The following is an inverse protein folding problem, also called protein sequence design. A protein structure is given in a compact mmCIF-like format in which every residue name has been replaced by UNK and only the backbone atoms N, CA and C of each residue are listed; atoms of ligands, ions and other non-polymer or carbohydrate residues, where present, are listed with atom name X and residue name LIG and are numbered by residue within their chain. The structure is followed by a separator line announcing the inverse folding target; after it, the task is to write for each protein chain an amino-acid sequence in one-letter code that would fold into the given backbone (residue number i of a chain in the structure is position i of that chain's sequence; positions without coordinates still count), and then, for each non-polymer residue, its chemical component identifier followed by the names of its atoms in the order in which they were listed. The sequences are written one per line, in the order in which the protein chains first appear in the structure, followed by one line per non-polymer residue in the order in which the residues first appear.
data_IF_597095769305
#
_entry.id   IF_597095769305
#
_cell.length_a   1.000
_cell.length_b   1.000
_cell.length_c   1.000
_cell.angle_alpha   90.00
_cell.angle_beta   90.00
_cell.angle_gamma   90.00
#
_symmetry.space_group_name_H-M   'P 1'
#
loop_
_entity.id
_entity.type
_entity.pdbx_description
1 polymer ?
#
# COMPACT_ATOMS: atom_id res chain seq x y z
N UNK A 1 31.44 -38.59 2.26
CA UNK A 1 32.64 -38.13 3.68
C UNK A 1 32.22 -36.64 3.41
N UNK A 2 31.57 -36.34 4.40
CA UNK A 2 32.85 -35.75 6.13
C UNK A 2 33.66 -34.68 5.06
N UNK A 3 33.50 -33.50 6.04
CA UNK A 3 33.03 -32.84 7.06
C UNK A 3 33.89 -31.62 7.41
N UNK A 4 33.10 -30.70 7.45
CA UNK A 4 33.50 -29.96 8.79
C UNK A 4 33.29 -27.72 9.22
N UNK A 5 32.94 -27.19 9.35
CA UNK A 5 32.87 -26.77 10.24
C UNK A 5 33.88 -25.49 10.23
N UNK A 6 33.53 -24.22 10.53
CA UNK A 6 33.21 -23.28 11.46
C UNK A 6 34.37 -22.42 11.25
N UNK A 7 34.19 -20.91 11.68
CA UNK A 7 34.77 -20.14 13.08
C UNK A 7 34.13 -18.83 13.01
N UNK A 8 33.41 -18.58 14.66
CA UNK A 8 32.69 -17.69 14.81
C UNK A 8 34.04 -16.85 14.95
N UNK A 9 33.72 -15.18 15.27
CA UNK A 9 33.98 -14.02 15.82
C UNK A 9 33.89 -12.42 15.65
N UNK A 10 33.00 -12.16 15.97
CA UNK A 10 32.83 -11.29 16.72
C UNK A 10 33.23 -9.44 16.78
N UNK A 11 32.53 -8.56 16.23
CA UNK A 11 33.06 -7.22 17.71
C UNK A 11 31.49 -6.58 18.14
N UNK A 12 31.38 -6.93 19.19
CA UNK A 12 30.08 -6.22 19.99
C UNK A 12 31.02 -5.23 20.48
N UNK A 13 30.35 -3.85 20.29
CA UNK A 13 30.54 -3.02 21.04
C UNK A 13 29.89 -1.29 20.38
N UNK A 14 28.50 -0.58 21.10
CA UNK A 14 28.20 0.90 20.70
C UNK A 14 26.53 0.52 20.13
N UNK A 15 25.51 1.17 21.03
CA UNK A 15 25.56 1.80 22.04
C UNK A 15 24.23 2.02 22.69
N UNK A 16 24.14 1.48 23.96
CA UNK A 16 22.88 1.49 24.69
C UNK A 16 22.47 3.01 25.06
N UNK A 17 21.08 2.90 25.14
CA UNK A 17 20.36 4.04 25.55
C UNK A 17 20.53 5.25 25.61
N UNK A 18 19.04 5.86 25.21
CA UNK A 18 18.60 6.51 26.26
C UNK A 18 17.17 7.80 25.19
N UNK A 19 16.02 7.65 25.86
CA UNK A 19 15.04 8.82 25.60
C UNK A 19 14.44 8.06 24.44
N UNK A 20 12.93 8.06 24.37
CA UNK A 20 11.82 8.98 24.77
C UNK A 20 11.16 10.17 24.31
N UNK A 21 11.30 9.89 22.94
CA UNK A 21 11.04 10.92 22.19
C UNK A 21 9.84 10.96 21.54
N UNK A 22 9.25 11.53 22.79
CA UNK A 22 7.15 11.96 22.73
C UNK A 22 7.37 13.20 21.21
N UNK A 23 6.68 12.88 20.31
CA UNK A 23 6.01 13.94 19.31
C UNK A 23 5.00 14.45 19.96
N UNK A 24 5.65 15.75 20.26
CA UNK A 24 5.13 16.79 20.46
C UNK A 24 4.65 17.59 19.53
N UNK A 25 2.78 17.30 19.29
CA UNK A 25 2.05 17.93 18.48
C UNK A 25 2.09 19.09 18.63
N UNK A 26 2.84 20.19 18.22
CA UNK A 26 3.38 21.65 18.15
C UNK A 26 2.47 21.67 17.43
N UNK A 27 0.71 22.17 18.21
CA UNK A 27 -0.18 22.92 17.90
C UNK A 27 0.12 24.80 18.11
N UNK A 28 0.99 25.32 16.78
CA UNK A 28 0.78 26.96 16.12
C UNK A 28 -0.24 27.36 15.58
N UNK A 29 -1.07 27.90 16.72
CA UNK A 29 -2.09 28.77 16.59
C UNK A 29 -1.75 29.64 15.23
N UNK A 30 -2.46 30.74 14.74
CA UNK A 30 -3.32 31.67 14.74
C UNK A 30 -3.73 31.54 12.77
N UNK A 31 -4.66 31.71 12.66
CA UNK A 31 -5.68 32.39 11.57
C UNK A 31 -5.04 33.83 11.23
N UNK A 32 -5.40 34.43 9.74
CA UNK A 32 -6.33 34.73 8.76
C UNK A 32 -6.32 35.01 7.33
N UNK A 33 -7.47 34.76 7.25
CA UNK A 33 -8.15 35.29 6.04
C UNK A 33 -7.65 35.16 4.39
N UNK A 34 -8.22 34.67 3.91
CA UNK A 34 -8.54 34.89 2.38
C UNK A 34 -7.45 34.78 0.84
N UNK A 35 -7.68 33.85 0.91
CA UNK A 35 -7.04 34.04 -1.06
C UNK A 35 -8.01 32.09 -1.60
N UNK A 36 -9.40 33.31 -2.03
CA UNK A 36 -9.99 32.42 -3.14
C UNK A 36 -9.16 32.87 -4.73
N UNK A 37 -8.16 32.40 -4.89
CA UNK A 37 -7.52 32.37 -6.23
C UNK A 37 -8.31 31.35 -7.05
N UNK A 38 -9.41 32.00 -7.79
CA UNK A 38 -9.65 31.17 -8.70
C UNK A 38 -8.70 31.75 -9.79
N UNK A 39 -8.05 30.65 -10.64
CA UNK A 39 -7.29 31.01 -11.38
C UNK A 39 -7.39 29.56 -12.02
N UNK A 40 -8.36 28.59 -12.31
CA UNK A 40 -8.13 27.65 -13.45
C UNK A 40 -8.57 28.58 -14.77
N UNK A 41 -7.62 28.88 -15.78
CA UNK A 41 -7.72 29.03 -16.82
C UNK A 41 -8.05 28.60 -17.56
N UNK A 42 -8.94 28.65 -18.21
CA UNK A 42 -9.48 27.35 -19.62
C UNK A 42 -8.41 27.34 -20.76
N UNK A 43 -7.53 26.02 -20.54
CA UNK A 43 -6.77 25.30 -21.11
C UNK A 43 -7.10 24.78 -22.30
N UNK A 44 -6.98 25.39 -23.77
CA UNK A 44 -8.02 25.12 -25.00
C UNK A 44 -7.73 23.71 -25.54
N UNK A 45 -6.71 22.53 -24.67
CA UNK A 45 -6.33 21.34 -24.89
C UNK A 45 -7.41 20.94 -23.95
N UNK A 46 -8.72 20.67 -24.27
CA UNK A 46 -9.91 20.03 -23.58
C UNK A 46 -9.33 18.68 -23.46
N UNK A 47 -9.39 17.82 -22.07
CA UNK A 47 -9.24 16.31 -22.48
C UNK A 47 -10.19 15.91 -23.20
N UNK A 48 -9.65 15.36 -24.32
CA UNK A 48 -10.82 14.41 -24.89
C UNK A 48 -12.40 13.70 -24.28
N UNK A 49 -13.49 13.99 -24.75
CA UNK A 49 -14.42 13.16 -23.73
C UNK A 49 -13.97 11.76 -23.77
N UNK A 50 -14.23 11.66 -22.58
CA UNK A 50 -14.38 9.78 -22.10
C UNK A 50 -13.07 9.28 -21.38
N UNK A 51 -12.09 10.25 -20.92
CA UNK A 51 -11.47 9.64 -19.58
C UNK A 51 -11.56 10.39 -18.68
N UNK A 52 -12.68 9.81 -17.45
CA UNK A 52 -12.79 10.18 -15.96
C UNK A 52 -11.70 9.90 -15.07
N UNK A 53 -10.44 10.82 -14.88
CA UNK A 53 -9.58 11.12 -14.13
C UNK A 53 -10.17 10.09 -13.14
N UNK A 54 -8.73 9.51 -12.51
CA UNK A 54 -9.14 8.31 -11.21
C UNK A 54 -10.03 9.78 -10.04
N UNK A 55 -10.76 9.14 -9.41
CA UNK A 55 -11.21 9.97 -8.17
C UNK A 55 -10.48 9.39 -6.49
N UNK A 56 -10.28 8.18 -7.03
CA UNK A 56 -9.22 7.92 -5.61
C UNK A 56 -7.54 7.87 -6.32
N UNK A 57 -7.05 8.68 -5.28
CA UNK A 57 -5.26 8.69 -5.86
C UNK A 57 -4.59 7.32 -5.62
N UNK A 58 -3.05 7.06 -5.90
CA UNK A 58 -2.90 5.51 -5.86
C UNK A 58 -2.60 5.45 -4.60
N UNK A 59 -2.20 6.39 -3.47
CA UNK A 59 -1.87 6.03 -2.49
C UNK A 59 -3.04 6.31 -1.33
N UNK A 60 -4.32 6.63 -1.60
CA UNK A 60 -5.32 6.19 -1.05
C UNK A 60 -6.01 5.11 -1.34
N UNK A 61 -5.99 4.42 -2.61
CA UNK A 61 -6.27 3.34 -2.96
C UNK A 61 -5.13 2.20 -2.08
N UNK A 62 -3.95 2.22 -1.98
CA UNK A 62 -3.04 1.55 -1.20
C UNK A 62 -3.30 1.65 0.00
N UNK A 63 -4.08 2.49 0.55
CA UNK A 63 -3.82 2.83 2.40
C UNK A 63 -4.96 1.64 2.44
N UNK A 64 -6.24 1.82 1.03
CA UNK A 64 -7.24 0.99 1.92
C UNK A 64 -6.77 -0.24 1.64
N UNK A 65 -5.98 -0.89 0.18
CA UNK A 65 -5.79 -1.95 -0.15
C UNK A 65 -4.95 -3.06 1.27
N UNK A 66 -4.11 -1.93 1.59
CA UNK A 66 -3.37 -2.44 2.80
C UNK A 66 -4.27 -2.64 4.00
N UNK A 67 -5.07 -1.80 4.41
CA UNK A 67 -5.89 -2.02 5.95
C UNK A 67 -6.96 -3.48 5.30
N UNK A 68 -7.37 -3.79 3.78
CA UNK A 68 -8.14 -4.74 4.02
C UNK A 68 -7.28 -6.06 4.08
N UNK A 69 -6.35 -6.09 3.20
CA UNK A 69 -5.25 -7.74 3.43
C UNK A 69 -4.54 -7.13 5.05
N UNK A 70 -4.88 -6.80 6.00
CA UNK A 70 -4.18 -6.64 7.43
C UNK A 70 -5.27 -7.64 8.08
N UNK A 71 -3.99 -8.59 8.25
CA UNK A 71 -4.64 -10.16 8.79
C UNK A 71 -3.68 -11.33 8.72
N UNK A 72 -3.73 -12.81 9.17
CA UNK A 72 -3.78 -13.85 8.80
C UNK A 72 -4.61 -14.44 7.27
N UNK A 73 -3.75 -14.82 6.44
CA UNK A 73 -2.20 -14.81 6.12
C UNK A 73 -1.64 -13.68 5.12
N UNK A 74 -1.96 -12.62 4.93
CA UNK A 74 -1.17 -11.68 4.25
C UNK A 74 -0.59 -10.89 5.07
N UNK A 75 -0.73 -10.57 6.17
CA UNK A 75 0.19 -9.81 7.09
C UNK A 75 -0.24 -9.55 8.53
N UNK A 76 0.55 -9.33 9.19
CA UNK A 76 -0.66 -8.88 10.71
C UNK A 76 0.11 -7.31 10.81
N UNK A 77 0.80 -6.74 9.74
CA UNK A 77 1.05 -5.76 10.01
C UNK A 77 0.88 -5.09 8.84
N UNK A 78 0.71 -3.37 8.47
CA UNK A 78 1.02 -2.73 7.02
C UNK A 78 2.21 -2.92 6.75
N UNK A 79 3.56 -3.04 6.72
CA UNK A 79 4.96 -3.69 6.64
C UNK A 79 4.98 -5.14 6.07
N UNK A 80 4.36 -5.97 6.50
CA UNK A 80 4.59 -7.29 6.10
C UNK A 80 3.29 -7.17 5.14
N UNK A 81 2.06 -6.80 4.81
CA UNK A 81 1.08 -6.73 3.81
C UNK A 81 1.66 -5.91 2.37
N UNK A 82 2.27 -4.46 2.99
CA UNK A 82 3.26 -3.87 1.97
C UNK A 82 4.47 -4.86 0.92
N UNK A 83 5.16 -6.06 1.70
CA UNK A 83 6.21 -6.54 1.31
C UNK A 83 5.13 -7.75 0.30
N UNK A 84 4.26 -8.53 0.87
CA UNK A 84 3.71 -9.33 0.37
C UNK A 84 2.98 -8.99 -0.80
N UNK A 85 2.50 -7.38 -1.05
CA UNK A 85 2.02 -7.14 -2.20
C UNK A 85 3.08 -5.71 -3.21
N UNK A 86 2.81 -5.91 -4.62
CA UNK A 86 3.25 -5.16 -5.92
C UNK A 86 2.16 -4.56 -6.36
N UNK A 87 2.42 -3.61 -6.64
CA UNK A 87 1.89 -2.51 -7.08
C UNK A 87 1.79 -3.01 -8.92
N UNK A 88 0.69 -3.20 -9.41
CA UNK A 88 0.45 -3.14 -11.08
C UNK A 88 0.29 -1.85 -11.49
N UNK A 89 -0.44 -0.98 -10.66
CA UNK A 89 -1.04 0.30 -11.36
C UNK A 89 -2.61 0.68 -11.53
N UNK A 90 -3.12 1.64 -12.36
CA UNK A 90 -4.08 1.94 -13.26
C UNK A 90 -4.19 0.43 -14.04
N UNK A 91 -5.10 0.13 -14.30
CA UNK A 91 -6.07 -0.75 -15.53
C UNK A 91 -7.39 -0.62 -15.87
N UNK A 92 -7.86 -0.76 -17.02
CA UNK A 92 -9.20 -0.78 -17.35
C UNK A 92 -9.85 -2.08 -17.31
N UNK A 93 -10.82 -2.08 -16.51
CA UNK A 93 -11.10 -3.51 -16.45
C UNK A 93 -12.84 -3.53 -16.82
N UNK A 94 -13.41 -4.12 -17.37
CA UNK A 94 -15.07 -3.59 -17.97
C UNK A 94 -15.60 -2.57 -18.02
N UNK A 95 -14.71 -1.70 -18.49
CA UNK A 95 -15.18 -0.18 -18.44
C UNK A 95 -15.02 0.42 -17.30
N UNK A 96 -14.23 0.47 -16.06
CA UNK A 96 -14.15 0.71 -14.88
C UNK A 96 -12.51 0.71 -14.65
N UNK A 97 -12.06 1.99 -14.26
CA UNK A 97 -10.81 2.24 -13.95
C UNK A 97 -10.29 1.49 -12.69
N UNK A 98 -9.51 0.57 -12.63
CA UNK A 98 -9.37 -0.17 -11.26
C UNK A 98 -7.71 -0.23 -11.09
N UNK A 99 -7.00 0.50 -9.72
CA UNK A 99 -6.12 0.25 -9.24
C UNK A 99 -5.96 -1.59 -8.87
N UNK A 100 -4.87 -2.09 -9.55
CA UNK A 100 -4.13 -3.50 -9.15
C UNK A 100 -3.29 -3.64 -8.79
N UNK A 101 -3.36 -4.75 -7.36
CA UNK A 101 -2.30 -5.03 -6.74
C UNK A 101 -2.06 -6.62 -6.71
N UNK A 102 -1.08 -6.76 -7.05
CA UNK A 102 -0.93 -8.88 -6.95
C UNK A 102 -0.04 -9.17 -5.54
N UNK A 103 -1.00 -9.77 -4.79
CA UNK A 103 -0.61 -10.49 -3.69
C UNK A 103 -0.09 -11.91 -3.78
N UNK A 104 1.44 -11.86 -3.36
CA UNK A 104 1.96 -12.83 -2.73
C UNK A 104 2.22 -13.62 -1.85
N UNK A 105 1.85 -14.99 -1.46
CA UNK A 105 2.15 -15.15 -0.05
C UNK A 105 2.97 -16.28 -0.10
N UNK A 106 4.41 -16.63 0.06
CA UNK A 106 5.09 -17.70 -0.31
C UNK A 106 4.44 -18.00 0.60
N UNK A 107 4.32 -19.68 -0.06
CA UNK A 107 4.26 -21.55 1.52
C UNK A 107 4.62 -21.33 2.17
N UNK A 108 3.56 -22.01 3.00
CA UNK A 108 3.98 -22.10 4.45
C UNK A 108 3.64 -23.89 4.81
N UNK A 109 4.01 -23.97 6.38
CA UNK A 109 3.52 -25.55 6.57
C UNK A 109 2.00 -25.72 6.96
N UNK A 110 1.40 -24.43 6.93
CA UNK A 110 0.05 -24.33 7.51
C UNK A 110 -0.68 -23.68 6.25
N UNK A 111 0.17 -23.63 5.03
CA UNK A 111 -0.56 -22.81 3.61
C UNK A 111 0.51 -23.63 2.44
N UNK A 112 0.50 -24.86 1.93
CA UNK A 112 1.91 -25.59 1.72
C UNK A 112 1.79 -24.73 -0.04
N UNK A 113 0.72 -24.21 -0.44
CA UNK A 113 0.10 -23.60 -2.06
C UNK A 113 0.68 -22.27 -1.59
N UNK A 114 0.75 -21.66 -0.72
CA UNK A 114 0.94 -20.36 -0.69
C UNK A 114 -0.46 -19.44 -1.62
N UNK A 115 -0.52 -18.25 -1.65
CA UNK A 115 -1.60 -17.59 -1.99
C UNK A 115 -0.55 -16.45 -3.28
N UNK A 116 -1.31 -16.37 -4.54
CA UNK A 116 -1.30 -15.67 -5.19
C UNK A 116 -2.31 -15.19 -6.09
N UNK A 117 -2.75 -14.03 -5.81
CA UNK A 117 -4.04 -13.42 -6.48
C UNK A 117 -3.90 -11.63 -6.78
N UNK A 118 -4.89 -11.43 -7.07
CA UNK A 118 -4.80 -9.94 -6.94
C UNK A 118 -5.73 -9.29 -5.75
N UNK A 119 -6.19 -8.13 -5.61
CA UNK A 119 -6.77 -7.21 -4.81
C UNK A 119 -6.93 -5.93 -5.57
N UNK A 120 -7.97 -5.64 -6.54
CA UNK A 120 -8.69 -4.56 -7.82
C UNK A 120 -9.71 -3.38 -6.94
N UNK A 121 -9.11 -2.89 -6.74
CA UNK A 121 -9.85 -1.22 -6.28
C UNK A 121 -9.67 -0.50 -7.46
N UNK A 122 -11.99 -0.25 -7.74
CA UNK A 122 -12.47 0.57 -8.05
C UNK A 122 -12.16 2.35 -8.27
N UNK A 123 -11.29 2.74 -9.11
CA UNK A 123 -10.83 3.90 -8.89
C UNK A 123 -11.78 5.22 -8.92
N UNK A 124 -13.25 5.14 -9.10
CA UNK A 124 -14.35 6.03 -8.69
C UNK A 124 -14.80 5.89 -7.41
N UNK A 125 -15.19 4.75 -7.06
CA UNK A 125 -15.87 4.36 -6.32
C UNK A 125 -15.33 3.28 -5.13
N UNK A 126 -14.15 3.05 -4.79
CA UNK A 126 -13.36 2.32 -3.75
C UNK A 126 -13.81 1.13 -3.22
N UNK A 127 -14.46 0.35 -4.22
CA UNK A 127 -15.05 -0.48 -4.03
C UNK A 127 -13.99 -1.73 -4.60
N UNK A 128 -13.69 -2.83 -3.73
CA UNK A 128 -12.56 -4.02 -3.75
C UNK A 128 -13.13 -5.13 -4.57
N UNK A 129 -12.39 -5.47 -5.31
CA UNK A 129 -12.48 -6.92 -6.06
C UNK A 129 -11.24 -7.69 -5.79
N UNK A 130 -11.14 -8.57 -4.96
CA UNK A 130 -10.15 -9.79 -4.33
C UNK A 130 -10.39 -10.42 -5.70
N UNK A 131 -9.46 -11.06 -6.32
CA UNK A 131 -9.56 -12.24 -7.32
C UNK A 131 -8.64 -12.87 -7.04
N UNK A 132 -8.61 -14.09 -6.79
CA UNK A 132 -7.77 -15.29 -6.04
C UNK A 132 -7.51 -15.07 -5.03
N UNK A 133 -7.86 -14.31 -3.76
CA UNK A 133 -7.82 -14.35 -2.44
C UNK A 133 -8.70 -14.73 -1.70
N UNK A 134 -8.47 -16.41 -1.41
CA UNK A 134 -9.70 -16.85 -0.53
C UNK A 134 -9.68 -16.58 0.77
N UNK A 135 -9.38 -15.66 1.10
CA UNK A 135 -9.82 -15.32 2.58
C UNK A 135 -10.14 -13.86 2.56
N UNK A 136 -10.64 -13.09 1.64
CA UNK A 136 -11.69 -12.25 1.09
C UNK A 136 -12.41 -12.28 0.74
N UNK A 137 -14.24 -12.15 1.07
CA UNK A 137 -15.14 -12.02 0.75
C UNK A 137 -15.98 -11.32 1.39
#
# INVERSE_FOLDING_TARGET
MNKGQWIISAFVAGALATAGAYIAIQWNAMPPEGQASADDRANPNGPMAGQTSPRLSEQAAQTIAVQTLMGDPYGRTSAEVLKNMTAKGLELNAGQSEWVWEVRIAPSADMPQGINGELRINANDGRLTPVMLPFLD
#
